data_IF_493406305715
#
_entry.id   IF_493406305715
#
_cell.length_a   1.000
_cell.length_b   1.000
_cell.length_c   1.000
_cell.angle_alpha   90.00
_cell.angle_beta   90.00
_cell.angle_gamma   90.00
#
_symmetry.space_group_name_H-M   'P 1'
#
loop_
_entity.id
_entity.type
_entity.pdbx_description
1 polymer ?
#
# COMPACT_ATOMS: atom_id res chain seq x y z
N UNK A 1 -15.91 11.80 -11.53
CA UNK A 1 -15.47 10.41 -12.00
C UNK A 1 -14.95 9.44 -10.67
N UNK A 2 -15.27 8.86 -10.04
CA UNK A 2 -14.60 7.79 -8.89
C UNK A 2 -13.46 7.37 -9.23
N UNK A 3 -12.55 7.56 -8.68
CA UNK A 3 -11.44 7.22 -8.65
C UNK A 3 -11.36 5.53 -7.66
N UNK A 4 -10.64 4.62 -8.63
CA UNK A 4 -10.82 3.61 -7.59
C UNK A 4 -9.42 3.71 -7.14
N UNK A 5 -9.52 3.66 -5.81
CA UNK A 5 -8.80 3.33 -4.63
C UNK A 5 -7.79 1.70 -4.61
N UNK A 6 -6.35 1.62 -5.12
CA UNK A 6 -5.68 0.24 -5.20
C UNK A 6 -5.12 0.69 -4.02
N UNK A 7 -5.63 -0.59 -3.61
CA UNK A 7 -4.96 -1.41 -2.03
C UNK A 7 -3.35 -2.01 -2.26
N UNK A 8 -2.46 -1.27 -2.14
CA UNK A 8 -0.79 -1.76 -2.73
C UNK A 8 -0.78 -2.74 -1.44
N UNK A 9 -1.25 -2.84 -0.42
CA UNK A 9 -0.96 -3.74 0.76
C UNK A 9 -1.53 -5.24 0.41
N UNK A 10 -2.76 -5.33 0.00
CA UNK A 10 -3.43 -6.65 -0.70
C UNK A 10 -2.48 -7.22 -1.65
N UNK A 11 -2.18 -6.37 -2.70
CA UNK A 11 -1.17 -7.51 -3.55
C UNK A 11 -0.17 -7.95 -2.82
N UNK A 12 0.48 -7.41 -1.91
CA UNK A 12 2.02 -8.00 -1.14
C UNK A 12 1.10 -9.50 -0.60
N UNK A 13 0.00 -9.00 0.15
CA UNK A 13 -0.92 -10.19 0.88
C UNK A 13 -1.18 -11.25 0.60
N UNK A 14 -2.05 -11.37 -0.81
CA UNK A 14 -2.15 -12.23 -1.95
C UNK A 14 -0.93 -12.90 -2.17
N UNK A 15 0.62 -12.50 -3.12
CA UNK A 15 1.47 -12.86 -3.48
C UNK A 15 2.07 -13.59 -1.70
N UNK A 16 1.82 -13.42 -0.96
CA UNK A 16 2.40 -13.74 0.51
C UNK A 16 1.68 -15.01 0.82
N UNK A 17 0.15 -14.77 0.58
CA UNK A 17 -0.43 -16.11 0.55
C UNK A 17 -0.22 -17.35 -0.34
N UNK A 18 0.18 -16.68 -1.59
CA UNK A 18 0.28 -17.57 -2.78
C UNK A 18 1.94 -18.38 -2.37
N UNK A 19 2.53 -17.82 -1.80
CA UNK A 19 3.99 -18.33 -1.08
C UNK A 19 3.82 -19.19 0.09
N UNK A 20 2.62 -18.63 0.78
CA UNK A 20 2.40 -20.23 1.63
C UNK A 20 1.89 -21.40 1.41
N UNK A 21 1.42 -21.61 0.50
CA UNK A 21 0.60 -21.86 -0.46
C UNK A 21 1.49 -23.28 -1.23
N UNK A 22 2.40 -22.39 -1.69
CA UNK A 22 3.37 -23.20 -2.47
C UNK A 22 4.87 -23.62 -1.34
N UNK A 23 4.84 -23.30 -0.41
CA UNK A 23 5.94 -23.43 0.78
C UNK A 23 6.91 -23.50 -0.26
N UNK A 24 7.12 -21.73 -0.41
CA UNK A 24 8.26 -21.13 -1.30
C UNK A 24 9.29 -21.10 0.00
N UNK A 25 10.27 -21.45 -0.15
CA UNK A 25 11.88 -20.75 0.20
C UNK A 25 12.15 -19.53 0.40
N UNK A 26 11.62 -18.20 1.40
CA UNK A 26 11.83 -16.81 1.07
C UNK A 26 13.37 -16.96 0.94
N UNK A 27 14.46 -17.59 1.04
CA UNK A 27 15.64 -16.98 1.37
C UNK A 27 16.44 -18.05 -0.28
N UNK A 28 15.40 -18.63 -1.06
CA UNK A 28 16.17 -19.24 -2.14
C UNK A 28 15.32 -18.01 -3.50
N UNK A 29 16.19 -17.58 -3.90
CA UNK A 29 15.76 -16.43 -4.73
C UNK A 29 15.49 -17.16 -6.47
N UNK A 30 15.95 -18.13 -6.67
CA UNK A 30 15.39 -19.41 -7.94
C UNK A 30 14.04 -19.33 -7.18
N UNK A 31 13.69 -19.67 -6.18
CA UNK A 31 12.14 -20.64 -5.60
C UNK A 31 11.11 -19.00 -6.17
N UNK A 32 11.76 -18.31 -5.59
CA UNK A 32 10.91 -16.88 -5.81
C UNK A 32 10.56 -16.46 -6.83
N UNK A 33 11.74 -16.34 -7.42
CA UNK A 33 11.69 -15.99 -9.16
C UNK A 33 10.85 -17.13 -10.06
N UNK A 34 10.75 -18.13 -9.90
CA UNK A 34 9.62 -19.31 -10.23
C UNK A 34 8.36 -19.32 -9.75
N UNK A 35 8.37 -18.93 -8.60
CA UNK A 35 6.92 -18.84 -7.87
C UNK A 35 5.91 -17.73 -8.96
N UNK A 36 7.09 -16.41 -8.60
CA UNK A 36 6.52 -14.87 -9.37
C UNK A 36 5.97 -15.07 -10.61
N UNK A 37 6.93 -15.81 -11.44
CA UNK A 37 6.65 -16.49 -12.93
C UNK A 37 5.21 -16.92 -13.04
N UNK A 38 5.25 -18.53 -11.84
CA UNK A 38 3.43 -19.04 -12.55
C UNK A 38 2.12 -18.29 -11.78
N UNK A 39 2.41 -17.12 -10.78
CA UNK A 39 1.69 -16.29 -10.26
C UNK A 39 0.34 -15.89 -10.75
N UNK A 40 -0.79 -16.23 -11.39
CA UNK A 40 -1.18 -15.41 -12.11
C UNK A 40 -2.60 -14.63 -10.92
N UNK A 41 -2.49 -13.55 -10.87
CA UNK A 41 -2.87 -12.82 -10.19
C UNK A 41 -3.05 -11.37 -10.60
N UNK A 42 -4.57 -11.51 -10.42
CA UNK A 42 -6.20 -10.65 -11.23
C UNK A 42 -6.92 -9.79 -10.25
N UNK A 43 -6.70 -8.71 -10.01
CA UNK A 43 -7.50 -7.50 -9.47
C UNK A 43 -8.89 -7.05 -9.84
N UNK A 44 -10.45 -7.37 -9.80
CA UNK A 44 -11.43 -7.28 -10.30
C UNK A 44 -11.69 -5.84 -9.89
N UNK A 45 -12.01 -4.99 -10.65
CA UNK A 45 -13.25 -4.06 -10.11
C UNK A 45 -14.30 -3.97 -10.31
N UNK A 46 -14.70 -5.11 -10.57
CA UNK A 46 -16.16 -5.06 -11.57
C UNK A 46 -17.32 -4.50 -10.96
N UNK A 47 -17.23 -4.80 -9.34
CA UNK A 47 -18.30 -4.23 -8.24
C UNK A 47 -17.77 -3.14 -8.07
N UNK A 48 -19.02 -1.71 -7.56
CA UNK A 48 -19.33 -0.47 -7.04
C UNK A 48 -18.29 -0.63 -6.14
N UNK A 49 -18.46 -1.44 -5.15
CA UNK A 49 -18.10 -1.47 -3.64
C UNK A 49 -16.71 -2.40 -3.67
N UNK A 50 -16.57 -3.22 -4.00
CA UNK A 50 -15.63 -4.22 -3.39
C UNK A 50 -14.87 -4.38 -4.91
N UNK A 51 -13.16 -4.36 -4.54
CA UNK A 51 -11.69 -4.62 -4.98
C UNK A 51 -12.04 -6.31 -4.88
N UNK A 52 -12.20 -7.13 -5.85
CA UNK A 52 -11.73 -8.90 -5.62
C UNK A 52 -10.02 -8.84 -5.56
N UNK A 53 -9.62 -9.82 -5.02
CA UNK A 53 -8.34 -10.37 -4.96
C UNK A 53 -7.92 -12.20 -5.66
N UNK A 54 -8.13 -11.90 -6.97
CA UNK A 54 -8.41 -12.94 -7.76
C UNK A 54 -7.27 -13.96 -8.02
N UNK A 55 -6.40 -14.96 -7.22
CA UNK A 55 -5.75 -15.38 -7.87
C UNK A 55 -5.89 -17.03 -8.55
N UNK A 56 -5.18 -17.43 -9.07
CA UNK A 56 -5.78 -18.46 -10.34
C UNK A 56 -6.95 -19.13 -10.85
N UNK A 57 -7.61 -17.98 -10.57
CA UNK A 57 -9.38 -18.03 -10.61
C UNK A 57 -10.18 -18.00 -9.66
N UNK A 58 -9.36 -17.99 -8.24
CA UNK A 58 -9.95 -18.18 -6.80
C UNK A 58 -10.67 -16.82 -6.41
N UNK A 59 -11.38 -16.35 -5.99
CA UNK A 59 -11.70 -15.17 -4.65
C UNK A 59 -11.03 -15.29 -3.68
N UNK A 60 -9.58 -14.81 -3.24
CA UNK A 60 -8.81 -14.88 -2.07
C UNK A 60 -9.10 -13.15 -1.36
N UNK A 61 -9.78 -12.42 -1.79
CA UNK A 61 -9.83 -11.40 -0.97
C UNK A 61 -10.70 -11.66 0.48
N UNK A 62 -10.88 -12.40 1.48
CA UNK A 62 -10.66 -12.75 2.94
C UNK A 62 -9.30 -13.85 3.29
N UNK A 63 -8.91 -14.38 2.35
CA UNK A 63 -8.00 -15.36 2.61
C UNK A 63 -6.74 -14.54 2.86
N UNK A 64 -6.31 -13.48 2.28
CA UNK A 64 -5.26 -12.57 2.52
C UNK A 64 -4.98 -12.21 3.84
N UNK A 65 -6.69 -12.18 4.78
CA UNK A 65 -6.69 -11.08 5.74
C UNK A 65 -6.49 -12.11 7.47
N UNK A 66 -5.48 -13.49 6.94
CA UNK A 66 -5.40 -14.47 7.77
C UNK A 66 -4.19 -14.38 8.43
N UNK A 67 -4.33 -14.03 9.99
CA UNK A 67 -3.33 -13.78 10.42
C UNK A 67 -1.72 -14.53 10.04
N UNK A 68 -1.85 -15.72 9.85
CA UNK A 68 -0.67 -16.68 9.31
C UNK A 68 0.06 -15.38 8.01
N UNK A 69 -0.96 -14.86 7.10
CA UNK A 69 -0.68 -13.54 5.83
C UNK A 69 0.08 -12.77 6.65
N UNK A 70 -1.05 -11.83 7.76
CA UNK A 70 -0.24 -11.08 8.30
C UNK A 70 0.90 -10.78 9.21
N UNK A 71 1.40 -11.94 9.68
CA UNK A 71 2.81 -12.20 10.09
C UNK A 71 3.97 -11.98 9.22
N UNK A 72 3.62 -13.02 7.92
CA UNK A 72 4.54 -13.04 7.09
C UNK A 72 5.13 -11.67 6.05
N UNK A 73 4.17 -11.10 5.62
CA UNK A 73 3.51 -10.25 4.73
C UNK A 73 4.53 -9.00 4.85
N UNK A 74 5.31 -8.95 5.72
CA UNK A 74 6.94 -7.88 6.13
C UNK A 74 7.82 -8.58 5.37
N UNK A 75 8.14 -10.08 5.37
CA UNK A 75 9.08 -10.55 5.18
C UNK A 75 9.16 -10.49 3.55
N UNK A 76 7.79 -11.05 3.13
CA UNK A 76 7.18 -11.05 1.37
C UNK A 76 8.01 -9.79 1.25
N UNK A 77 7.24 -8.57 1.78
CA UNK A 77 7.58 -7.48 0.87
C UNK A 77 8.67 -6.58 0.87
N UNK A 78 9.42 -7.37 1.56
CA UNK A 78 11.08 -7.20 1.78
C UNK A 78 12.08 -7.52 0.72
N UNK A 79 11.26 -8.58 -0.33
CA UNK A 79 11.96 -9.30 -1.29
C UNK A 79 11.97 -8.52 -2.31
N UNK A 80 13.48 -8.31 -2.98
CA UNK A 80 13.45 -7.31 -4.33
C UNK A 80 12.75 -7.90 -5.59
N UNK A 81 12.55 -8.98 -5.69
CA UNK A 81 11.94 -9.59 -6.70
C UNK A 81 10.10 -9.55 -6.50
N UNK A 82 9.77 -9.52 -5.77
CA UNK A 82 8.60 -9.36 -5.33
C UNK A 82 8.26 -7.87 -5.44
N UNK A 83 8.93 -7.23 -4.51
CA UNK A 83 8.68 -5.28 -4.87
C UNK A 83 8.79 -5.05 -6.77
N UNK A 84 10.27 -5.47 -7.53
CA UNK A 84 10.00 -5.61 -8.90
C UNK A 84 8.92 -5.39 -9.45
N UNK A 85 8.46 -6.70 -9.23
CA UNK A 85 7.03 -7.77 -9.73
C UNK A 85 5.66 -6.56 -9.30
N UNK A 86 5.47 -6.21 -8.72
CA UNK A 86 4.48 -5.14 -7.55
C UNK A 86 4.91 -3.51 -8.35
N UNK A 87 5.93 -3.34 -8.71
CA UNK A 87 6.15 -1.64 -9.76
C UNK A 87 5.74 -2.11 -11.12
N UNK A 88 5.96 -3.33 -11.76
CA UNK A 88 5.20 -3.22 -12.91
C UNK A 88 4.11 -3.59 -13.09
N UNK A 89 3.29 -4.07 -11.92
CA UNK A 89 1.98 -4.21 -12.44
C UNK A 89 1.03 -2.72 -11.66
N UNK A 90 1.90 -1.66 -10.73
CA UNK A 90 1.27 -1.03 -10.61
C UNK A 90 1.25 0.09 -12.22
N UNK A 91 3.03 0.25 -12.85
CA UNK A 91 2.93 0.81 -13.81
C UNK A 91 2.07 0.36 -14.83
N UNK A 92 1.91 -0.58 -15.21
CA UNK A 92 1.06 -1.46 -16.14
C UNK A 92 -0.56 -0.85 -15.98
N UNK A 93 -1.17 -0.64 -14.79
CA UNK A 93 -2.31 -0.19 -14.50
C UNK A 93 -2.65 1.51 -14.89
N UNK A 94 -1.47 2.33 -15.30
CA UNK A 94 -1.71 3.44 -15.20
C UNK A 94 -1.75 4.15 -16.15
N UNK A 95 -1.53 3.45 -17.57
CA UNK A 95 -1.19 3.00 -18.77
C UNK A 95 -2.42 3.39 -19.56
N UNK A 96 -3.49 3.44 -18.82
CA UNK A 96 -5.11 3.28 -19.57
C UNK A 96 -6.21 4.61 -18.83
N UNK A 97 -5.51 5.74 -18.46
CA UNK A 97 -6.26 7.10 -18.10
C UNK A 97 -5.40 7.72 -16.54
N UNK A 98 -5.88 8.90 -15.99
CA UNK A 98 -5.45 9.23 -15.27
C UNK A 98 -5.73 8.53 -13.97
N UNK A 99 -4.69 8.53 -12.47
CA UNK A 99 -4.94 7.63 -11.32
C UNK A 99 -4.65 8.64 -10.49
N UNK A 100 -5.11 8.24 -9.15
CA UNK A 100 -4.28 8.80 -7.82
C UNK A 100 -3.77 7.31 -7.35
N UNK A 101 -2.56 7.35 -7.21
CA UNK A 101 -1.52 6.08 -6.46
C UNK A 101 -1.35 7.01 -5.33
N UNK A 102 -1.52 5.66 -3.90
CA UNK A 102 -0.54 6.21 -2.93
C UNK A 102 0.15 5.07 -2.36
N UNK A 103 0.84 5.42 -1.49
CA UNK A 103 2.17 4.56 -0.77
C UNK A 103 3.19 5.23 -0.23
N UNK A 104 4.55 4.45 -0.26
CA UNK A 104 5.60 4.52 0.36
C UNK A 104 6.33 5.22 -0.22
N UNK A 105 6.62 4.43 -1.83
CA UNK A 105 7.67 4.63 -2.52
C UNK A 105 7.46 5.08 -3.73
N UNK A 106 5.87 5.76 -3.81
CA UNK A 106 5.48 6.10 -5.16
C UNK A 106 5.66 6.99 -5.87
N UNK A 107 6.39 8.53 -5.11
CA UNK A 107 6.94 9.21 -6.03
C UNK A 107 8.05 9.06 -6.36
N UNK A 108 9.25 8.16 -5.45
CA UNK A 108 10.42 8.03 -5.68
C UNK A 108 11.06 6.95 -6.60
N UNK A 109 10.15 5.78 -6.54
CA UNK A 109 10.23 4.33 -7.41
C UNK A 109 9.47 4.12 -8.57
N UNK A 110 7.94 4.32 -8.07
CA UNK A 110 7.20 3.74 -8.92
C UNK A 110 6.94 4.65 -10.10
N UNK A 111 6.81 6.26 -9.25
CA UNK A 111 6.42 6.91 -10.63
C UNK A 111 7.08 7.89 -10.39
N UNK A 112 8.58 7.85 -10.55
CA UNK A 112 9.54 9.36 -10.18
C UNK A 112 9.25 10.74 -11.21
N UNK A 113 8.68 10.42 -12.20
CA UNK A 113 8.13 10.70 -13.47
C UNK A 113 6.62 11.24 -13.07
N UNK A 114 6.11 11.28 -12.06
CA UNK A 114 4.58 11.98 -12.30
C UNK A 114 4.51 13.50 -12.23
N UNK A 115 4.01 14.06 -13.05
CA UNK A 115 4.01 15.61 -12.67
C UNK A 115 2.88 15.91 -11.43
N UNK A 116 2.46 15.38 -10.78
CA UNK A 116 1.95 15.62 -9.57
C UNK A 116 2.26 15.04 -8.32
N UNK A 117 3.26 15.34 -7.28
CA UNK A 117 3.74 14.51 -5.96
C UNK A 117 3.34 15.36 -4.86
N UNK A 118 2.51 14.87 -3.85
CA UNK A 118 2.32 14.88 -2.70
C UNK A 118 2.87 13.92 -1.63
N UNK A 119 3.42 14.79 -0.51
CA UNK A 119 3.61 14.45 0.59
C UNK A 119 2.97 14.50 1.51
N UNK A 120 1.91 13.87 2.08
CA UNK A 120 0.98 14.33 3.42
C UNK A 120 1.70 13.82 4.52
N UNK A 121 2.08 14.52 5.25
CA UNK A 121 1.93 14.45 7.04
C UNK A 121 0.84 15.06 7.65
N UNK A 122 1.03 14.15 8.65
CA UNK A 122 0.43 14.94 10.36
C UNK A 122 1.12 14.48 11.67
N UNK A 123 1.12 15.17 12.22
CA UNK A 123 1.44 14.23 13.93
C UNK A 123 1.10 13.34 14.50
N UNK A 124 2.21 12.32 15.07
CA UNK A 124 1.60 11.12 15.64
C UNK A 124 0.82 11.13 16.37
N UNK A 125 0.16 11.79 17.21
CA UNK A 125 -1.00 11.67 18.06
C UNK A 125 -2.75 12.08 17.01
N UNK A 126 -2.18 13.04 16.26
CA UNK A 126 -3.20 13.08 14.92
C UNK A 126 -3.22 11.78 14.49
N UNK A 127 -2.32 11.15 14.00
CA UNK A 127 -2.41 10.31 13.41
C UNK A 127 -3.03 8.80 13.86
N UNK A 128 -3.02 8.70 15.07
CA UNK A 128 -3.23 7.92 16.24
C UNK A 128 -4.82 7.96 16.16
N UNK A 129 -4.76 9.43 16.69
CA UNK A 129 -6.68 9.63 16.96
C UNK A 129 -7.06 8.95 15.66
N UNK A 130 -6.93 9.35 14.68
CA UNK A 130 -7.65 8.93 13.11
C UNK A 130 -7.98 7.71 13.21
N UNK A 131 -6.55 6.90 13.41
CA UNK A 131 -6.51 5.31 13.15
C UNK A 131 -7.54 4.75 14.26
N UNK A 132 -7.41 5.19 15.99
CA UNK A 132 -8.56 4.64 16.53
C UNK A 132 -10.09 5.10 15.97
N UNK A 133 -10.31 6.02 16.05
CA UNK A 133 -11.79 6.25 15.29
C UNK A 133 -12.28 4.74 14.16
N UNK A 134 -11.00 4.59 13.58
CA UNK A 134 -11.15 3.70 12.17
C UNK A 134 -11.61 2.18 12.76
N UNK A 135 -10.42 1.76 14.17
CA UNK A 135 -10.84 0.93 14.82
C UNK A 135 -12.54 0.93 15.53
N UNK A 136 -12.49 1.69 16.06
CA UNK A 136 -13.83 1.81 16.32
C UNK A 136 -15.33 1.93 15.24
N UNK A 137 -14.98 1.80 14.30
CA UNK A 137 -15.95 1.76 13.43
C UNK A 137 -16.41 0.23 12.85
N UNK A 138 -14.92 -0.57 13.19
CA UNK A 138 -15.75 -1.83 13.04
C UNK A 138 -15.46 -2.61 14.32
N UNK A 139 -16.01 -2.25 15.54
CA UNK A 139 -15.88 -2.63 16.82
C UNK A 139 -14.78 -3.36 17.42
N UNK A 140 -13.63 -2.54 17.26
CA UNK A 140 -12.17 -3.15 17.90
C UNK A 140 -11.69 -2.39 18.76
N UNK A 141 -11.59 -2.59 20.08
CA UNK A 141 -11.04 -1.97 21.01
C UNK A 141 -9.61 -2.07 21.10
N UNK A 142 -8.90 -0.56 21.11
CA UNK A 142 -7.58 -0.41 20.42
C UNK A 142 -7.13 0.85 21.53
N UNK A 143 -5.79 0.72 22.30
CA UNK A 143 -5.36 1.14 23.19
C UNK A 143 -4.09 2.39 22.25
N UNK A 144 -4.68 3.92 22.19
CA UNK A 144 -4.06 5.05 21.25
C UNK A 144 -2.89 5.09 21.40
N UNK A 145 -1.81 4.36 22.57
CA UNK A 145 -0.34 4.93 22.94
C UNK A 145 -0.39 3.11 22.20
N UNK A 146 -0.63 2.18 22.24
CA UNK A 146 -0.36 0.92 21.19
C UNK A 146 -0.47 1.52 19.81
N UNK A 147 -1.45 2.08 19.58
CA UNK A 147 -1.61 2.57 17.70
C UNK A 147 -0.63 3.61 17.73
N UNK A 148 -0.03 4.56 18.50
CA UNK A 148 0.98 5.06 18.15
C UNK A 148 2.41 4.91 18.08
N UNK A 149 3.26 4.19 18.91
CA UNK A 149 3.82 3.18 18.75
C UNK A 149 3.72 1.78 17.68
N UNK A 150 2.90 1.43 17.13
CA UNK A 150 2.84 0.98 15.76
C UNK A 150 2.71 1.23 14.91
N UNK A 151 2.63 3.03 14.77
CA UNK A 151 2.67 4.08 13.66
C UNK A 151 4.24 4.48 13.65
N UNK A 152 4.90 4.78 15.01
CA UNK A 152 6.06 5.16 14.92
C UNK A 152 6.96 4.01 14.38
N UNK A 153 7.06 3.11 14.88
CA UNK A 153 7.41 1.88 14.94
C UNK A 153 7.76 1.37 12.84
N UNK A 154 6.61 1.44 13.16
CA UNK A 154 6.25 1.44 10.92
C UNK A 154 6.87 2.26 10.05
N UNK A 155 6.94 3.55 10.63
CA UNK A 155 7.62 4.68 9.89
C UNK A 155 8.72 4.67 10.23
N UNK A 156 9.42 4.10 11.06
CA UNK A 156 10.98 4.21 11.41
C UNK A 156 11.17 3.11 10.40
N UNK A 157 10.94 1.92 10.13
CA UNK A 157 10.56 0.80 9.63
C UNK A 157 10.95 0.68 8.00
N UNK A 158 9.76 1.81 7.49
CA UNK A 158 9.74 1.60 6.66
C UNK A 158 10.87 2.79 5.64
N UNK A 159 11.14 4.06 7.06
CA UNK A 159 12.42 4.96 6.39
C UNK A 159 13.50 4.41 6.30
N UNK A 160 14.03 3.34 7.10
CA UNK A 160 15.12 3.18 7.30
C UNK A 160 15.36 1.45 6.00
N UNK A 161 14.20 0.67 5.80
CA UNK A 161 14.75 -0.30 5.10
C UNK A 161 15.22 0.64 3.54
N UNK A 162 16.48 -1.01 2.97
CA UNK A 162 17.67 -0.24 1.81
C UNK A 162 16.55 -0.33 1.14
N UNK A 163 15.49 -1.20 0.57
CA UNK A 163 15.08 -1.42 -0.95
C UNK A 163 13.40 -0.21 -0.78
N UNK A 164 13.68 0.48 -1.69
CA UNK A 164 12.33 1.75 -1.49
C UNK A 164 12.21 2.19 -0.28
N UNK A 165 13.09 2.93 0.30
CA UNK A 165 12.95 3.86 1.39
C UNK A 165 11.15 4.49 1.63
N UNK A 166 10.80 4.97 2.47
CA UNK A 166 10.04 6.44 2.44
C UNK A 166 10.98 7.05 2.76
N UNK A 167 10.67 7.90 1.46
CA UNK A 167 11.25 9.77 1.04
C UNK A 167 10.59 10.00 0.51
N UNK A 168 10.58 11.40 1.36
CA UNK A 168 9.66 12.53 0.49
C UNK A 168 10.97 13.02 -0.54
N UNK A 169 10.14 12.84 -2.21
CA UNK A 169 10.00 13.64 -3.56
C UNK A 169 11.04 14.40 -3.07
N UNK A 170 12.27 14.96 -3.94
CA UNK A 170 12.42 16.17 -3.81
C UNK A 170 11.31 17.30 -4.66
N UNK A 171 10.95 16.57 -4.99
CA UNK A 171 9.84 17.58 -6.16
C UNK A 171 8.37 17.59 -5.58
N UNK A 172 8.31 16.88 -3.97
CA UNK A 172 6.56 16.48 -3.69
C UNK A 172 5.89 18.16 -3.09
N UNK A 173 4.91 18.30 -3.62
CA UNK A 173 4.35 19.19 -2.38
C UNK A 173 4.31 18.68 -1.03
N UNK A 174 4.16 19.27 -0.20
CA UNK A 174 4.32 18.76 1.52
C UNK A 174 2.74 19.56 1.26
N UNK A 175 2.13 18.31 2.38
CA UNK A 175 0.45 18.87 2.68
C UNK A 175 0.27 18.24 4.19
N UNK A 176 0.66 19.31 5.24
CA UNK A 176 0.15 18.73 6.25
C UNK A 176 -1.44 18.98 6.79
N UNK A 177 -1.54 17.95 7.17
CA UNK A 177 -3.10 17.35 7.61
C UNK A 177 -3.07 17.05 9.15
N UNK A 178 -2.03 18.02 9.83
CA UNK A 178 -2.05 17.81 11.71
C UNK A 178 -3.86 18.40 11.98
N UNK A 179 -4.26 19.98 11.32
CA UNK A 179 -5.06 20.49 11.41
C UNK A 179 -6.41 20.52 10.40
N UNK A 180 -6.07 19.42 9.52
CA UNK A 180 -6.94 19.63 8.10
C UNK A 180 -8.11 18.66 8.23
N UNK A 181 -9.60 19.04 8.15
CA UNK A 181 -10.29 18.23 7.62
C UNK A 181 -10.40 17.62 6.37
N UNK A 182 -11.10 16.36 6.15
CA UNK A 182 -10.66 15.60 5.31
C UNK A 182 -11.29 16.48 3.98
N UNK A 183 -12.16 17.64 3.52
CA UNK A 183 -12.42 18.05 3.21
C UNK A 183 -11.54 19.08 2.07
N UNK A 184 -10.94 19.62 3.71
CA UNK A 184 -9.56 20.79 3.19
C UNK A 184 -8.38 19.76 2.48
N UNK A 185 -8.05 18.94 3.11
CA UNK A 185 -6.66 17.96 2.62
C UNK A 185 -7.05 17.98 0.92
N UNK A 186 -7.93 17.81 0.48
CA UNK A 186 -8.84 17.74 -0.74
C UNK A 186 -8.69 18.57 -1.42
N UNK A 187 -9.54 19.57 -1.10
CA UNK A 187 -9.30 20.79 -1.60
C UNK A 187 -7.98 21.52 -1.46
N UNK A 188 -6.58 21.17 -0.94
CA UNK A 188 -5.24 21.57 -0.87
C UNK A 188 -4.84 21.21 -2.23
N UNK A 189 -4.78 19.80 -2.30
CA UNK A 189 -4.31 18.54 -3.51
C UNK A 189 -5.16 19.20 -4.71
N UNK A 190 -6.57 19.67 -4.90
CA UNK A 190 -6.99 20.22 -5.94
C UNK A 190 -6.84 21.53 -6.41
N UNK A 191 -6.16 22.08 -5.96
CA UNK A 191 -5.36 23.87 -5.96
C UNK A 191 -4.49 23.84 -6.96
N UNK A 192 -3.39 22.51 -6.62
CA UNK A 192 -2.03 22.28 -7.36
C UNK A 192 -2.33 21.80 -8.64
N UNK A 193 -3.62 20.81 -8.72
CA UNK A 193 -3.74 20.20 -10.32
C UNK A 193 -4.63 20.96 -11.52
N UNK A 194 -5.43 22.27 -10.29
CA UNK A 194 -5.91 23.16 -11.78
C UNK A 194 -5.35 24.19 -12.40
N UNK A 195 -4.33 23.87 -11.83
CA UNK A 195 -3.43 25.13 -12.86
C UNK A 195 -2.37 24.13 -13.85
#
# INVERSE_FOLDING_TARGET
RRQRQMCIRDRYRAVTFFFINQNVDLTSVSEVNNSLKSIKLHIDFSSESDMRIILDGDDISLKIRSQEVTSKVSAVSAIKEVRDMMVQIKRSFTKKGNFVVEGRDIGTVVFPDAKYKFYLQADYDIRAKRRLADFEKINEAKNINEIKEDLETRDKYDSTRKLSPLKKPVDAIIIDTTLCSFEEQVNQILKHIEK
#
